data_IF_845527324123
#
_entry.id   IF_845527324123
#
_cell.length_a   1.000
_cell.length_b   1.000
_cell.length_c   1.000
_cell.angle_alpha   90.00
_cell.angle_beta   90.00
_cell.angle_gamma   90.00
#
_symmetry.space_group_name_H-M   'P 1'
#
loop_
_entity.id
_entity.type
_entity.pdbx_description
1 polymer ?
#
# COMPACT_ATOMS: atom_id res chain seq x y z
N UNK A 1 7.49 21.06 2.75
CA UNK A 1 7.10 20.63 1.28
C UNK A 1 8.26 20.51 1.01
N UNK A 2 8.32 20.11 0.04
CA UNK A 2 9.68 20.12 -0.70
C UNK A 2 9.43 19.94 -2.31
N UNK A 3 10.00 21.10 -3.28
CA UNK A 3 9.68 21.06 -4.56
C UNK A 3 10.80 20.27 -5.03
N UNK A 4 10.25 19.64 -6.53
CA UNK A 4 11.53 19.11 -7.06
C UNK A 4 10.99 18.85 -8.95
N UNK A 5 11.71 18.84 -9.70
CA UNK A 5 11.27 18.87 -11.18
C UNK A 5 11.41 17.38 -11.49
N UNK A 6 10.75 16.92 -11.91
CA UNK A 6 10.76 15.50 -12.57
C UNK A 6 9.64 15.53 -13.64
N UNK A 7 10.42 14.72 -14.80
CA UNK A 7 9.81 13.79 -15.78
C UNK A 7 8.89 12.87 -15.32
N UNK A 8 7.57 13.19 -16.11
CA UNK A 8 6.62 11.80 -15.62
C UNK A 8 6.21 11.46 -17.21
N UNK A 9 5.91 10.20 -17.56
CA UNK A 9 5.21 10.05 -18.61
C UNK A 9 4.03 10.56 -18.33
N UNK A 10 3.32 11.23 -19.68
CA UNK A 10 2.24 11.60 -19.60
C UNK A 10 1.03 10.35 -19.59
N UNK A 11 1.00 9.37 -20.57
CA UNK A 11 -0.02 8.57 -20.90
C UNK A 11 -0.57 7.74 -19.22
N UNK A 12 0.66 7.70 -18.83
CA UNK A 12 0.58 6.84 -17.15
C UNK A 12 0.07 7.93 -16.23
N UNK A 13 0.47 9.02 -16.33
CA UNK A 13 -0.11 10.15 -15.32
C UNK A 13 -1.40 10.37 -15.57
N UNK A 14 -2.18 10.24 -16.95
CA UNK A 14 -3.52 10.25 -17.47
C UNK A 14 -4.58 9.27 -16.88
N UNK A 15 -4.38 7.89 -17.42
CA UNK A 15 -4.39 6.75 -16.83
C UNK A 15 -4.35 6.93 -14.87
N UNK A 16 -3.33 7.49 -14.51
CA UNK A 16 -3.20 6.80 -12.81
C UNK A 16 -4.58 8.06 -12.31
N UNK A 17 -4.72 9.23 -12.60
CA UNK A 17 -5.59 10.21 -12.65
C UNK A 17 -7.20 10.22 -12.38
N UNK A 18 -7.30 9.21 -13.86
CA UNK A 18 -8.37 8.40 -13.92
C UNK A 18 -8.61 6.88 -12.99
N UNK A 19 -7.49 6.69 -12.92
CA UNK A 19 -8.19 5.00 -11.87
C UNK A 19 -8.35 5.55 -10.61
N UNK A 20 -7.12 6.31 -9.85
CA UNK A 20 -7.26 6.73 -8.75
C UNK A 20 -8.15 7.78 -8.11
N UNK A 21 -9.05 8.81 -9.21
CA UNK A 21 -9.84 9.56 -9.12
C UNK A 21 -9.46 11.10 -8.16
N UNK A 22 -8.05 11.03 -8.41
CA UNK A 22 -6.88 12.50 -8.11
C UNK A 22 -7.06 13.56 -9.16
N UNK A 23 -7.28 14.63 -8.43
CA UNK A 23 -6.92 15.91 -8.93
C UNK A 23 -6.43 16.63 -9.80
N UNK A 24 -5.19 16.78 -9.42
CA UNK A 24 -3.68 17.24 -9.37
C UNK A 24 -2.94 16.09 -9.38
N UNK A 25 -1.98 16.41 -10.34
CA UNK A 25 -0.37 15.46 -10.35
C UNK A 25 0.14 15.61 -9.31
N UNK A 26 0.25 16.66 -8.51
CA UNK A 26 1.01 16.73 -7.04
C UNK A 26 -0.08 15.54 -5.71
N UNK A 27 -1.39 15.66 -6.06
CA UNK A 27 -2.15 14.66 -5.10
C UNK A 27 -1.68 13.16 -5.51
N UNK A 28 -1.73 13.13 -6.81
CA UNK A 28 -1.68 12.09 -7.56
C UNK A 28 0.19 11.10 -7.02
N UNK A 29 1.29 11.86 -7.13
CA UNK A 29 2.57 11.54 -6.70
C UNK A 29 2.46 11.29 -5.16
N UNK A 30 2.00 12.01 -4.49
CA UNK A 30 2.20 12.03 -2.90
C UNK A 30 1.79 10.87 -3.09
N UNK A 31 0.19 10.82 -3.57
CA UNK A 31 -0.60 9.13 -2.96
C UNK A 31 0.58 8.27 -3.51
N UNK A 32 0.84 8.13 -4.00
CA UNK A 32 1.85 6.90 -5.20
C UNK A 32 2.74 6.60 -4.10
N UNK A 33 3.42 7.65 -3.36
CA UNK A 33 4.99 7.34 -2.32
C UNK A 33 4.26 7.44 -1.42
N UNK A 34 2.93 7.27 -1.05
CA UNK A 34 2.05 6.83 0.24
C UNK A 34 2.04 5.55 0.19
N UNK A 35 1.09 4.80 -0.83
CA UNK A 35 1.43 3.63 -2.02
C UNK A 35 2.04 2.98 -1.33
N UNK A 36 3.24 3.36 -2.11
CA UNK A 36 4.31 2.23 -1.97
C UNK A 36 5.32 2.43 -0.18
N UNK A 37 5.18 2.99 0.36
CA UNK A 37 5.73 3.06 1.71
C UNK A 37 4.92 1.69 2.27
N UNK A 38 3.75 2.15 1.94
CA UNK A 38 2.52 0.81 2.82
C UNK A 38 3.04 -0.31 2.13
N UNK A 39 3.15 -0.40 0.91
CA UNK A 39 3.03 -1.49 0.21
C UNK A 39 4.69 -2.46 0.65
N UNK A 40 5.45 -1.43 0.97
CA UNK A 40 7.29 -2.18 1.58
C UNK A 40 6.86 -2.38 2.72
N UNK A 41 6.18 -1.54 4.04
CA UNK A 41 5.96 -1.72 5.23
C UNK A 41 5.46 -3.66 5.48
N UNK A 42 3.76 -3.19 4.64
CA UNK A 42 3.28 -4.84 4.28
C UNK A 42 4.39 -6.25 4.29
N UNK A 43 5.09 -5.68 3.15
CA UNK A 43 5.93 -6.48 2.54
C UNK A 43 6.84 -7.18 3.98
N UNK A 44 7.12 -5.97 4.50
CA UNK A 44 8.12 -6.50 5.69
C UNK A 44 7.90 -7.21 6.84
N UNK A 45 6.23 -6.93 6.91
CA UNK A 45 5.37 -7.88 7.84
C UNK A 45 5.39 -9.34 7.32
N UNK A 46 5.55 -9.85 6.02
CA UNK A 46 6.15 -11.34 5.36
C UNK A 46 7.16 -11.51 6.05
N UNK A 47 8.09 -10.82 6.30
CA UNK A 47 9.45 -11.11 6.95
C UNK A 47 9.57 -11.70 8.04
N UNK A 48 8.27 -11.30 8.77
CA UNK A 48 8.46 -12.06 10.36
C UNK A 48 7.43 -13.62 10.08
N UNK A 49 7.36 -13.94 8.76
CA UNK A 49 6.64 -15.37 8.83
C UNK A 49 7.67 -16.39 9.01
N UNK A 50 6.84 -17.08 10.14
CA UNK A 50 7.74 -18.26 11.11
C UNK A 50 8.58 -17.75 12.19
N UNK A 51 9.48 -16.40 11.95
CA UNK A 51 9.97 -15.40 13.24
C UNK A 51 8.98 -15.48 14.08
N UNK A 52 7.91 -15.44 14.62
CA UNK A 52 6.87 -15.02 15.47
C UNK A 52 6.03 -16.54 16.05
N UNK A 53 6.07 -16.57 17.00
CA UNK A 53 5.44 -17.43 17.62
C UNK A 53 4.03 -17.31 17.57
N UNK A 54 2.82 -17.74 17.52
CA UNK A 54 1.43 -17.61 17.28
C UNK A 54 0.90 -18.25 18.43
N UNK A 55 0.36 -17.29 19.42
CA UNK A 55 -0.14 -17.94 20.85
C UNK A 55 -1.53 -18.33 20.80
N UNK A 56 -2.51 -18.31 19.84
CA UNK A 56 -3.68 -18.78 19.83
C UNK A 56 -4.18 -19.81 19.62
N UNK A 57 -5.52 -20.64 19.83
CA UNK A 57 -6.12 -21.48 19.65
C UNK A 57 -6.94 -21.82 18.31
N UNK A 58 -6.40 -22.20 17.24
CA UNK A 58 -7.13 -22.17 16.15
C UNK A 58 -8.38 -22.82 15.77
N UNK A 59 -8.84 -24.05 16.68
CA UNK A 59 -10.16 -24.79 16.92
C UNK A 59 -11.04 -23.78 17.72
N UNK A 60 -10.25 -23.21 18.97
CA UNK A 60 -11.88 -21.96 19.67
C UNK A 60 -12.00 -21.34 18.62
N UNK A 61 -11.25 -21.05 17.93
CA UNK A 61 -11.46 -19.43 17.06
C UNK A 61 -12.52 -19.84 15.68
N UNK A 62 -12.82 -21.60 15.55
CA UNK A 62 -13.63 -21.93 14.41
C UNK A 62 -14.94 -22.54 15.17
N UNK A 63 -15.07 -22.81 16.87
CA UNK A 63 -16.40 -23.37 17.08
C UNK A 63 -17.37 -22.63 16.79
N UNK A 64 -17.54 -20.91 16.63
CA UNK A 64 -18.20 -19.84 16.24
C UNK A 64 -18.81 -20.22 14.73
N UNK A 65 -18.26 -20.63 13.85
CA UNK A 65 -19.15 -21.14 12.75
C UNK A 65 -20.21 -22.48 12.39
N UNK A 66 -20.15 -22.72 13.54
CA UNK A 66 -21.64 -24.02 13.66
C UNK A 66 -22.27 -23.44 14.70
#
# INVERSE_FOLDING_TARGET
>A
MLRTNIELDEKLVSEALRLTRKKTKKELVNYAIEELVLKLKRRKLLDMEGKVAWAGNLDETRKSRT
#
